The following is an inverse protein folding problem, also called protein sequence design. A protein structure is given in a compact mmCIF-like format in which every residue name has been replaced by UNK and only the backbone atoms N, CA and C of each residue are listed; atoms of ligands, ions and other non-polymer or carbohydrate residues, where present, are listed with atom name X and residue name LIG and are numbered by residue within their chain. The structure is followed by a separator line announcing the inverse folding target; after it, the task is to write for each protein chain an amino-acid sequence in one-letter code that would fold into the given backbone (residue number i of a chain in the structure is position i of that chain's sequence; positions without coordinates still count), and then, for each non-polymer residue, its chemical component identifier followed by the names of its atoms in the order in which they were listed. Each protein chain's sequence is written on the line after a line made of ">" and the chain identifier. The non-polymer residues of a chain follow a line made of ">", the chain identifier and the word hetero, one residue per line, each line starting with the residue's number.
data_IF_966640253141
#
_entry.id   IF_966640253141
#
_cell.length_a   1.000
_cell.length_b   1.000
_cell.length_c   1.000
_cell.angle_alpha   90.00
_cell.angle_beta   90.00
_cell.angle_gamma   90.00
#
_symmetry.space_group_name_H-M   'P 1'
#
loop_
_entity.id
_entity.type
_entity.pdbx_description
1 polymer ?
#
# COMPACT_ATOMS: atom_id res chain seq x y z
N UNK A 1 -4.91 -13.25 -5.61
CA UNK A 1 -4.54 -12.98 -7.20
C UNK A 1 -2.95 -12.99 -7.10
N UNK A 2 -3.03 -13.98 -8.55
CA UNK A 2 -0.79 -14.45 -8.25
C UNK A 2 -0.82 -12.86 -9.30
N UNK A 3 0.42 -12.36 -9.11
CA UNK A 3 1.10 -11.17 -9.48
C UNK A 3 1.59 -11.62 -10.84
N UNK A 4 0.77 -12.42 -11.42
CA UNK A 4 1.02 -12.78 -13.17
C UNK A 4 0.60 -11.88 -13.67
N UNK A 5 -0.44 -10.86 -13.96
CA UNK A 5 -1.34 -10.10 -14.77
C UNK A 5 -1.06 -8.91 -14.76
N UNK A 6 -0.29 -8.13 -13.70
CA UNK A 6 -0.16 -6.51 -14.27
C UNK A 6 1.14 -6.06 -15.16
N UNK A 7 1.34 -6.90 -16.06
CA UNK A 7 2.26 -6.95 -17.46
C UNK A 7 1.78 -6.68 -18.56
N UNK A 8 1.21 -5.51 -19.38
CA UNK A 8 0.60 -4.81 -20.22
C UNK A 8 1.57 -4.33 -21.07
N UNK A 9 3.09 -4.07 -20.24
CA UNK A 9 3.57 -2.62 -21.24
C UNK A 9 4.79 -3.12 -22.13
N UNK A 10 5.04 -4.20 -22.42
CA UNK A 10 6.23 -4.60 -23.48
C UNK A 10 6.02 -4.46 -24.79
N UNK A 11 4.98 -4.17 -25.65
CA UNK A 11 4.61 -4.46 -26.73
C UNK A 11 3.81 -3.26 -27.68
N UNK A 12 3.17 -2.31 -26.94
CA UNK A 12 1.45 -1.52 -27.87
C UNK A 12 2.96 -0.02 -27.88
N UNK A 13 4.32 0.34 -27.30
CA UNK A 13 4.22 1.31 -27.01
C UNK A 13 5.37 2.14 -28.57
N UNK A 14 5.87 0.91 -29.54
CA UNK A 14 7.22 1.68 -30.41
C UNK A 14 6.31 2.26 -31.77
N UNK A 15 5.57 1.81 -32.10
CA UNK A 15 5.22 2.38 -33.78
C UNK A 15 4.20 3.15 -33.98
N UNK A 16 3.09 3.11 -33.51
CA UNK A 16 1.72 3.94 -33.94
C UNK A 16 1.80 5.34 -33.21
N UNK A 17 2.81 6.01 -31.63
CA UNK A 17 2.42 6.54 -30.82
C UNK A 17 3.49 8.00 -31.13
N UNK A 18 4.35 7.64 -32.10
CA UNK A 18 5.39 8.60 -32.58
C UNK A 18 5.17 9.68 -33.66
N UNK A 19 3.65 9.38 -34.09
CA UNK A 19 3.27 10.07 -35.30
C UNK A 19 2.24 11.20 -34.56
N UNK A 20 1.81 11.42 -33.80
CA UNK A 20 0.54 12.39 -33.31
C UNK A 20 1.11 13.70 -32.64
N UNK A 21 2.84 13.66 -31.95
CA UNK A 21 2.61 15.04 -31.06
C UNK A 21 4.56 14.75 -31.13
N UNK A 22 4.73 16.38 -30.94
CA UNK A 22 6.24 17.02 -30.97
C UNK A 22 7.21 16.74 -30.01
N UNK A 23 7.81 15.30 -30.46
CA UNK A 23 8.61 14.33 -30.16
C UNK A 23 9.70 14.84 -29.74
N UNK A 24 10.42 14.75 -28.94
CA UNK A 24 11.90 14.94 -28.80
C UNK A 24 12.47 13.72 -27.92
N UNK A 25 13.62 12.95 -28.74
CA UNK A 25 14.56 11.83 -28.39
C UNK A 25 15.62 12.25 -27.81
N UNK A 26 16.07 11.60 -26.91
CA UNK A 26 16.96 11.45 -26.12
C UNK A 26 17.98 10.08 -25.87
N UNK A 27 19.23 10.23 -26.20
CA UNK A 27 19.83 9.07 -26.53
C UNK A 27 21.21 9.23 -25.31
N UNK A 28 21.57 10.53 -24.74
CA UNK A 28 22.85 10.34 -24.31
C UNK A 28 22.40 11.08 -22.63
N UNK A 29 23.78 11.14 -21.85
CA UNK A 29 23.42 11.91 -21.04
C UNK A 29 23.43 13.54 -21.17
N UNK A 30 22.53 14.14 -19.95
CA UNK A 30 22.44 15.64 -20.84
C UNK A 30 21.71 16.46 -19.56
N UNK A 31 21.77 17.59 -18.89
CA UNK A 31 21.14 18.42 -18.58
C UNK A 31 20.08 19.66 -19.29
N UNK A 32 19.03 19.48 -19.21
CA UNK A 32 17.53 19.90 -19.70
C UNK A 32 16.97 20.90 -18.79
N UNK A 33 16.83 22.21 -19.78
CA UNK A 33 16.24 23.33 -18.95
C UNK A 33 14.94 23.40 -19.60
N UNK A 34 13.49 24.20 -19.35
CA UNK A 34 12.85 24.59 -19.77
C UNK A 34 12.54 24.86 -21.35
N UNK A 35 13.36 26.31 -21.02
CA UNK A 35 13.87 26.36 -22.72
C UNK A 35 14.04 25.65 -23.68
N UNK A 36 15.16 24.31 -23.02
CA UNK A 36 15.47 23.32 -24.40
C UNK A 36 13.59 22.60 -24.72
N UNK A 37 12.81 22.27 -24.17
CA UNK A 37 11.97 21.95 -24.13
C UNK A 37 10.66 22.72 -24.69
N UNK A 38 10.45 24.39 -24.75
CA UNK A 38 9.12 25.02 -24.92
C UNK A 38 8.40 24.73 -25.80
N UNK A 39 8.83 23.79 -26.92
CA UNK A 39 7.66 23.44 -28.32
C UNK A 39 7.62 21.96 -28.03
N UNK A 40 8.37 21.33 -27.48
CA UNK A 40 8.19 19.45 -27.18
C UNK A 40 6.89 19.33 -26.37
N UNK A 41 5.88 18.47 -26.92
CA UNK A 41 4.92 17.70 -26.22
C UNK A 41 5.19 16.62 -25.54
N UNK A 42 5.91 15.37 -26.15
CA UNK A 42 6.88 14.27 -25.36
C UNK A 42 8.22 14.34 -25.50
N UNK A 43 8.63 13.53 -24.70
CA UNK A 43 9.96 13.10 -24.67
C UNK A 43 10.00 11.27 -24.45
N UNK A 44 10.74 11.11 -25.40
CA UNK A 44 11.28 9.81 -25.25
C UNK A 44 12.58 9.57 -24.82
N UNK A 45 13.33 8.54 -23.96
CA UNK A 45 14.60 8.69 -23.67
C UNK A 45 14.76 7.00 -24.48
N UNK A 46 15.28 6.74 -25.20
CA UNK A 46 15.51 5.17 -26.13
C UNK A 46 16.68 4.61 -25.40
N UNK A 47 17.84 5.03 -24.33
CA UNK A 47 18.92 4.47 -24.53
C UNK A 47 19.28 4.62 -22.68
N UNK A 48 20.29 4.09 -21.98
CA UNK A 48 20.64 4.12 -20.51
C UNK A 48 20.86 5.87 -20.24
N UNK A 49 20.04 6.55 -19.47
CA UNK A 49 20.84 8.36 -19.96
C UNK A 49 20.16 8.52 -18.29
N UNK A 50 21.26 9.44 -17.97
CA UNK A 50 21.07 10.52 -16.89
C UNK A 50 20.90 12.07 -17.44
N UNK A 51 19.74 12.10 -16.84
CA UNK A 51 18.87 13.35 -17.18
C UNK A 51 18.63 14.00 -16.05
N UNK A 52 19.54 15.38 -16.11
CA UNK A 52 19.33 16.23 -15.03
C UNK A 52 18.33 17.48 -15.42
N UNK A 53 17.44 17.77 -14.84
CA UNK A 53 16.28 18.65 -15.38
C UNK A 53 16.54 20.23 -14.20
N UNK A 54 16.52 21.43 -14.95
CA UNK A 54 17.26 22.38 -14.58
C UNK A 54 16.14 23.27 -13.76
N UNK A 55 15.08 23.16 -14.43
CA UNK A 55 13.81 23.76 -13.99
C UNK A 55 12.89 22.71 -13.73
N UNK A 56 11.40 23.19 -13.05
CA UNK A 56 10.38 22.37 -13.24
C UNK A 56 9.54 22.20 -14.62
N UNK A 57 9.92 20.83 -15.42
CA UNK A 57 9.42 20.43 -16.98
C UNK A 57 8.35 20.29 -16.63
N UNK A 58 7.45 20.62 -17.66
CA UNK A 58 5.59 20.81 -18.26
C UNK A 58 6.22 19.85 -19.89
N UNK A 59 5.59 18.82 -19.43
CA UNK A 59 5.16 18.09 -20.84
C UNK A 59 3.82 17.71 -20.76
N UNK A 60 3.35 17.22 -21.97
CA UNK A 60 2.19 16.44 -22.10
C UNK A 60 2.33 14.68 -21.38
N UNK A 61 3.91 14.11 -22.15
CA UNK A 61 3.78 12.81 -21.80
C UNK A 61 5.51 12.91 -21.74
N UNK A 62 5.51 11.89 -20.75
CA UNK A 62 7.48 11.33 -20.69
C UNK A 62 7.15 9.88 -21.11
N UNK A 63 8.25 9.19 -21.89
CA UNK A 63 8.38 7.86 -21.84
C UNK A 63 10.17 7.23 -21.69
N UNK A 64 10.20 6.75 -20.92
CA UNK A 64 11.95 5.94 -20.35
C UNK A 64 12.13 4.89 -20.48
N UNK A 65 12.58 4.73 -21.39
CA UNK A 65 13.75 2.90 -21.34
C UNK A 65 14.58 2.54 -20.05
N UNK A 66 14.79 1.68 -20.09
CA UNK A 66 15.30 0.98 -18.89
C UNK A 66 16.67 1.38 -18.28
N UNK A 67 17.27 1.70 -17.39
CA UNK A 67 18.00 2.10 -16.85
C UNK A 67 18.54 3.03 -16.84
N UNK A 68 17.41 4.39 -16.77
CA UNK A 68 17.39 5.69 -17.05
C UNK A 68 17.43 6.38 -15.12
N UNK A 69 18.14 7.66 -15.09
CA UNK A 69 18.16 7.82 -14.45
C UNK A 69 17.82 9.72 -14.48
N UNK A 70 16.58 10.31 -13.59
CA UNK A 70 16.34 11.66 -13.71
C UNK A 70 16.78 12.03 -12.50
N UNK A 71 16.77 13.42 -12.33
CA UNK A 71 16.94 14.35 -11.41
C UNK A 71 16.45 15.58 -11.27
N UNK A 72 15.36 16.06 -10.99
CA UNK A 72 14.44 17.19 -11.36
C UNK A 72 12.89 17.05 -10.95
N UNK A 73 12.28 18.20 -11.48
CA UNK A 73 10.74 17.62 -10.87
C UNK A 73 10.16 18.22 -12.02
N UNK A 74 9.02 17.47 -12.11
CA UNK A 74 7.95 16.65 -13.60
C UNK A 74 6.61 17.30 -13.23
N UNK A 75 6.09 18.11 -14.11
CA UNK A 75 4.55 18.39 -13.90
C UNK A 75 4.53 17.93 -15.57
N UNK A 76 3.51 16.90 -15.52
CA UNK A 76 2.42 16.08 -16.38
C UNK A 76 1.06 16.31 -17.19
N UNK A 77 1.10 16.44 -17.74
CA UNK A 77 -0.49 16.90 -18.39
C UNK A 77 -1.18 15.37 -18.56
N UNK A 78 -0.53 14.35 -18.91
CA UNK A 78 -1.09 13.05 -18.77
C UNK A 78 -0.03 12.44 -18.39
N UNK A 79 0.78 11.45 -19.22
CA UNK A 79 0.68 10.11 -18.64
C UNK A 79 3.13 10.19 -18.21
N UNK A 80 3.01 10.05 -17.33
CA UNK A 80 4.93 9.56 -16.73
C UNK A 80 4.92 8.08 -16.69
N UNK A 81 5.62 7.70 -18.08
CA UNK A 81 6.08 6.01 -18.30
C UNK A 81 7.48 5.95 -17.92
N UNK A 82 7.82 4.86 -17.02
CA UNK A 82 9.35 4.43 -17.62
C UNK A 82 9.28 2.75 -17.31
N UNK A 83 10.06 2.05 -18.03
CA UNK A 83 10.14 0.81 -17.86
C UNK A 83 10.62 0.16 -16.56
N UNK A 84 11.92 -0.66 -17.02
CA UNK A 84 12.57 -1.36 -15.58
C UNK A 84 13.72 -0.69 -14.69
N UNK A 85 14.36 -0.84 -13.75
CA UNK A 85 15.49 -0.21 -13.45
C UNK A 85 16.06 1.41 -13.35
N UNK A 86 14.53 1.85 -13.09
CA UNK A 86 14.67 3.42 -13.06
C UNK A 86 15.11 4.11 -11.87
N UNK A 87 16.31 5.13 -11.79
CA UNK A 87 15.95 6.00 -10.59
C UNK A 87 15.90 7.39 -10.55
N UNK A 88 14.55 7.39 -10.19
CA UNK A 88 14.26 8.88 -9.86
C UNK A 88 13.89 9.81 -8.78
N UNK A 89 15.14 10.65 -8.52
CA UNK A 89 14.62 11.76 -7.94
C UNK A 89 13.92 13.02 -8.10
N UNK A 90 13.30 13.58 -7.26
CA UNK A 90 12.23 14.88 -7.74
C UNK A 90 10.59 14.52 -7.34
N UNK A 91 9.97 15.74 -7.27
CA UNK A 91 8.61 15.50 -7.72
C UNK A 91 7.51 15.59 -8.99
N UNK A 92 6.37 14.37 -8.77
CA UNK A 92 5.88 14.31 -10.03
C UNK A 92 4.53 14.43 -9.77
N UNK A 93 4.28 15.35 -10.67
CA UNK A 93 2.57 15.38 -11.09
C UNK A 93 1.91 15.07 -12.07
N UNK A 94 1.32 14.36 -12.58
CA UNK A 94 0.80 13.64 -13.58
C UNK A 94 -0.82 13.17 -13.82
N UNK A 95 -1.49 12.67 -14.87
CA UNK A 95 -2.37 12.15 -14.75
C UNK A 95 -2.65 10.83 -14.16
N UNK A 96 -1.85 9.84 -15.29
CA UNK A 96 -1.31 9.32 -14.78
C UNK A 96 0.50 8.27 -14.36
N UNK A 97 0.92 7.66 -13.35
CA UNK A 97 2.31 7.64 -13.43
C UNK A 97 2.59 5.65 -13.33
N UNK A 98 3.94 5.30 -14.44
CA UNK A 98 3.71 3.87 -14.52
C UNK A 98 5.36 3.65 -14.39
N UNK A 99 5.67 3.19 -13.78
CA UNK A 99 7.09 2.43 -13.16
C UNK A 99 7.03 0.66 -13.75
N UNK A 100 8.40 0.68 -14.32
CA UNK A 100 8.49 -1.34 -14.38
C UNK A 100 9.20 -1.60 -12.65
N UNK A 101 9.93 -2.52 -12.73
CA UNK A 101 11.05 -3.08 -12.11
C UNK A 101 11.94 -2.78 -11.40
N UNK A 102 12.11 -2.83 -10.14
CA UNK A 102 13.75 -2.55 -9.56
C UNK A 102 13.81 -1.13 -9.93
N UNK A 103 12.43 -0.08 -9.28
CA UNK A 103 12.84 1.26 -9.37
C UNK A 103 13.05 1.94 -7.95
N UNK A 104 13.82 3.12 -7.83
CA UNK A 104 13.89 3.77 -6.87
C UNK A 104 13.77 5.51 -7.21
N UNK A 105 12.88 5.70 -6.57
CA UNK A 105 11.52 6.65 -6.34
C UNK A 105 12.61 7.63 -4.99
N UNK A 106 12.31 8.70 -5.56
CA UNK A 106 12.99 9.74 -4.12
C UNK A 106 12.59 10.64 -4.92
N UNK A 107 11.56 11.33 -3.71
CA UNK A 107 10.54 12.57 -3.55
C UNK A 107 8.82 12.70 -3.83
N UNK A 108 7.95 13.36 -4.00
CA UNK A 108 6.79 12.78 -3.88
C UNK A 108 6.15 13.06 -4.83
N UNK A 109 5.12 11.95 -5.19
CA UNK A 109 4.44 11.60 -6.37
C UNK A 109 2.80 11.53 -6.48
N UNK A 110 2.26 12.52 -7.48
CA UNK A 110 1.16 12.94 -7.26
C UNK A 110 0.42 12.30 -8.64
N UNK A 111 -0.29 11.12 -8.62
CA UNK A 111 -1.02 10.57 -10.16
C UNK A 111 -2.68 11.48 -9.49
N UNK A 112 -3.24 11.75 -10.48
CA UNK A 112 -4.55 12.08 -10.53
C UNK A 112 -5.62 10.80 -10.83
N UNK A 113 -5.43 9.93 -11.26
CA UNK A 113 -6.22 8.82 -11.30
C UNK A 113 -5.02 7.53 -10.77
N UNK A 114 -4.30 7.07 -11.79
CA UNK A 114 -3.16 5.83 -11.80
C UNK A 114 -1.95 5.80 -11.34
N UNK A 115 -1.71 5.48 -9.95
CA UNK A 115 -0.05 5.12 -9.83
C UNK A 115 0.69 3.56 -9.74
N UNK A 116 0.86 3.24 -10.72
CA UNK A 116 1.57 2.23 -10.93
C UNK A 116 3.00 1.93 -10.76
N UNK A 117 3.29 0.71 -10.16
CA UNK A 117 4.85 0.49 -10.20
C UNK A 117 4.92 -1.47 -9.73
N UNK A 118 5.75 -1.60 -10.36
CA UNK A 118 6.67 -3.13 -10.96
C UNK A 118 6.77 -3.47 -9.27
N UNK A 119 7.39 -4.90 -9.50
CA UNK A 119 8.13 -5.52 -8.23
C UNK A 119 9.53 -4.66 -7.80
N UNK A 120 9.69 -5.05 -6.72
CA UNK A 120 11.01 -4.99 -5.93
C UNK A 120 11.54 -3.22 -5.89
N UNK A 121 10.13 -2.35 -6.36
CA UNK A 121 10.39 -0.73 -5.99
C UNK A 121 10.72 -0.08 -4.66
N UNK A 122 11.78 0.45 -4.55
CA UNK A 122 12.00 1.45 -2.98
C UNK A 122 11.38 3.12 -3.64
N UNK A 123 10.10 3.47 -2.22
CA UNK A 123 9.97 4.54 -2.52
C UNK A 123 10.10 5.41 -1.27
N UNK A 124 10.81 6.78 -1.30
CA UNK A 124 10.96 7.79 0.29
C UNK A 124 10.57 8.83 -0.75
N UNK A 125 9.40 8.96 0.31
CA UNK A 125 8.39 10.16 -0.01
C UNK A 125 7.16 10.05 0.09
N UNK A 126 6.25 10.74 -0.47
CA UNK A 126 4.60 10.64 -0.27
C UNK A 126 4.06 10.35 -1.46
N UNK A 127 2.93 9.46 -1.37
CA UNK A 127 1.97 9.05 -2.85
C UNK A 127 0.52 9.30 -2.89
N UNK A 128 0.30 10.40 -3.17
CA UNK A 128 -1.33 10.45 -3.44
C UNK A 128 -1.61 10.28 -4.96
N UNK A 129 -3.19 8.81 -4.91
CA UNK A 129 -3.69 8.90 -6.53
C UNK A 129 -5.01 8.72 -5.75
N UNK A 130 -5.72 8.25 -7.16
CA UNK A 130 -7.01 7.67 -6.94
C UNK A 130 -6.89 5.95 -6.62
N UNK A 131 -6.15 5.46 -7.76
CA UNK A 131 -5.66 4.15 -7.36
C UNK A 131 -4.07 3.98 -7.50
N UNK A 132 -3.57 2.78 -6.50
CA UNK A 132 -2.43 2.61 -6.07
C UNK A 132 -2.63 1.15 -6.62
N UNK A 133 -1.48 0.71 -7.77
CA UNK A 133 -0.76 -0.69 -7.41
C UNK A 133 0.72 -1.13 -7.72
N UNK A 134 0.55 -1.64 -6.71
CA UNK A 134 2.38 -1.71 -6.11
C UNK A 134 2.67 -3.52 -6.27
N UNK A 135 3.97 -3.64 -7.15
CA UNK A 135 4.68 -5.16 -7.09
C UNK A 135 4.97 -5.86 -5.72
N UNK A 136 5.47 -6.83 -5.76
CA UNK A 136 5.38 -7.84 -4.79
C UNK A 136 6.72 -6.87 -4.21
N UNK A 137 7.33 -7.13 -3.20
CA UNK A 137 8.84 -6.86 -2.38
C UNK A 137 8.91 -5.73 -2.58
N UNK A 138 8.46 -4.34 -2.94
CA UNK A 138 8.56 -3.05 -2.84
C UNK A 138 7.84 -2.45 -1.26
N UNK A 139 9.17 -1.63 -0.99
CA UNK A 139 8.96 -0.47 0.51
C UNK A 139 8.72 0.69 -0.24
N UNK A 140 7.99 1.44 0.69
CA UNK A 140 7.34 2.84 0.72
C UNK A 140 7.90 3.28 1.95
N UNK A 141 8.70 4.56 2.28
CA UNK A 141 8.90 5.03 2.98
C UNK A 141 8.40 6.80 2.72
N UNK A 142 7.30 6.86 3.11
CA UNK A 142 6.14 8.00 3.17
C UNK A 142 4.59 7.42 3.02
N UNK A 143 4.22 8.75 3.28
CA UNK A 143 2.80 8.78 3.75
C UNK A 143 2.03 8.24 1.97
N UNK A 144 0.94 7.15 2.55
CA UNK A 144 0.15 6.89 0.87
C UNK A 144 -1.15 7.08 1.04
N UNK A 145 -1.75 8.15 0.16
CA UNK A 145 -2.99 8.20 0.49
C UNK A 145 -3.58 8.27 -1.18
N UNK A 146 -4.54 7.16 -0.98
CA UNK A 146 -5.37 6.89 -2.63
C UNK A 146 -6.67 6.24 -2.48
N UNK A 147 -7.86 5.84 -2.72
CA UNK A 147 -9.18 5.40 -2.39
C UNK A 147 -9.11 4.04 -3.10
N UNK A 148 -7.76 3.47 -3.59
CA UNK A 148 -7.74 1.85 -3.61
C UNK A 148 -6.40 1.46 -4.17
N UNK A 149 -6.09 0.33 -3.54
CA UNK A 149 -4.60 0.03 -2.96
C UNK A 149 -4.91 -1.20 -3.26
N UNK A 150 -3.80 -1.80 -4.38
CA UNK A 150 -3.37 -3.32 -5.04
C UNK A 150 -2.03 -3.63 -4.32
N UNK A 151 -1.62 -4.10 -3.47
CA UNK A 151 -0.46 -4.40 -3.16
C UNK A 151 0.25 -5.99 -3.51
N UNK A 152 1.51 -6.14 -3.83
CA UNK A 152 1.86 -7.75 -3.93
C UNK A 152 2.25 -8.10 -2.57
N UNK A 153 3.15 -9.80 -2.45
CA UNK A 153 2.97 -10.19 -1.31
C UNK A 153 4.59 -9.12 -0.70
N UNK A 154 4.74 -9.72 0.38
CA UNK A 154 5.83 -8.94 1.16
C UNK A 154 6.25 -7.35 0.45
N UNK A 155 4.91 -6.86 0.47
CA UNK A 155 5.05 -5.22 0.64
C UNK A 155 5.20 -4.24 1.37
N UNK A 156 5.67 -3.97 2.13
CA UNK A 156 6.24 -3.19 2.96
C UNK A 156 6.02 -1.83 3.21
N UNK A 157 5.54 -0.66 3.87
CA UNK A 157 5.15 0.53 4.17
C UNK A 157 6.09 0.37 5.87
N UNK A 158 6.57 1.75 5.87
CA UNK A 158 6.61 2.31 7.33
C UNK A 158 5.68 3.53 7.57
N UNK A 159 5.81 4.29 6.15
CA UNK A 159 4.83 5.51 6.40
C UNK A 159 3.05 5.25 6.50
N UNK A 160 2.39 6.43 6.85
CA UNK A 160 0.95 5.93 7.34
C UNK A 160 0.28 6.16 5.76
N UNK A 161 -1.07 5.42 6.10
CA UNK A 161 -1.87 5.22 4.69
C UNK A 161 -3.19 5.33 4.99
N UNK A 162 -3.89 5.53 4.25
CA UNK A 162 -5.24 6.47 4.32
C UNK A 162 -5.60 5.77 3.02
N UNK A 163 -6.66 4.95 2.90
CA UNK A 163 -7.82 4.49 2.08
C UNK A 163 -8.68 3.89 2.16
N UNK A 164 -9.74 3.84 1.48
CA UNK A 164 -10.93 3.30 1.46
C UNK A 164 -10.72 1.84 1.43
N UNK A 165 -10.39 0.73 0.44
CA UNK A 165 -9.63 -0.22 -0.24
C UNK A 165 -8.79 -0.67 -0.10
N UNK A 166 -7.95 -1.40 0.67
CA UNK A 166 -6.68 -2.19 0.58
C UNK A 166 -7.04 -3.71 0.64
N UNK A 167 -6.10 -4.08 -0.62
CA UNK A 167 -5.66 -5.42 -1.13
C UNK A 167 -4.36 -5.53 -0.78
N UNK A 168 -3.79 -6.77 -0.01
CA UNK A 168 -2.66 -7.15 0.11
C UNK A 168 -2.06 -8.51 -0.04
N UNK A 169 -0.85 -9.28 -0.68
CA UNK A 169 -0.71 -10.18 -0.76
C UNK A 169 0.08 -10.76 0.35
N UNK A 170 0.45 -11.74 0.69
CA UNK A 170 1.14 -13.11 2.22
C UNK A 170 2.55 -12.11 2.61
N UNK A 171 2.33 -11.88 3.92
CA UNK A 171 3.88 -11.46 4.60
C UNK A 171 3.62 -10.32 4.30
N UNK A 172 2.92 -9.24 3.86
CA UNK A 172 3.20 -7.89 4.22
C UNK A 172 3.31 -6.92 5.57
N UNK A 173 3.92 -6.02 5.27
CA UNK A 173 4.22 -5.11 6.70
C UNK A 173 3.90 -3.65 6.75
N UNK A 174 2.75 -3.47 7.36
CA UNK A 174 2.01 -1.71 7.30
C UNK A 174 2.15 -0.87 8.70
N UNK A 175 3.39 -0.54 8.75
CA UNK A 175 4.50 -0.17 9.84
C UNK A 175 3.83 1.11 10.76
N UNK A 176 3.42 2.26 9.51
CA UNK A 176 3.06 3.76 10.24
C UNK A 176 1.36 3.32 10.76
N UNK A 177 0.69 4.61 10.87
CA UNK A 177 -0.61 4.94 11.43
C UNK A 177 -1.36 4.50 10.05
N UNK A 178 -2.93 3.55 10.50
CA UNK A 178 -3.56 2.97 9.34
C UNK A 178 -4.86 3.70 9.59
N UNK A 179 -5.38 3.98 8.77
CA UNK A 179 -6.92 4.44 8.40
C UNK A 179 -7.32 4.10 7.20
N UNK A 180 -7.79 2.64 7.15
CA UNK A 180 -8.15 1.90 6.15
C UNK A 180 -9.64 1.41 6.21
N UNK A 181 -10.76 1.79 5.44
CA UNK A 181 -11.67 1.90 5.76
C UNK A 181 -11.90 -0.10 5.38
N UNK A 182 -11.62 -0.60 4.01
CA UNK A 182 -11.92 -2.10 3.98
C UNK A 182 -10.18 -2.56 3.95
N UNK A 183 -10.03 -3.55 4.71
CA UNK A 183 -8.69 -3.94 4.52
C UNK A 183 -8.82 -5.91 4.26
N UNK A 184 -8.81 -6.15 3.34
CA UNK A 184 -8.17 -7.57 3.03
C UNK A 184 -6.66 -8.10 2.54
N UNK A 185 -5.94 -8.61 3.45
CA UNK A 185 -4.81 -9.63 3.35
C UNK A 185 -4.81 -11.35 3.68
N UNK A 186 -4.04 -11.84 2.82
CA UNK A 186 -3.74 -13.13 2.98
C UNK A 186 -2.77 -13.24 4.32
N UNK A 187 -2.18 -14.17 4.10
CA UNK A 187 -1.30 -14.80 5.66
C UNK A 187 0.16 -14.22 6.00
N UNK A 188 0.05 -13.92 6.59
CA UNK A 188 1.20 -13.51 7.57
C UNK A 188 1.03 -11.47 7.90
N UNK A 189 -0.04 -11.14 7.39
CA UNK A 189 -0.05 -9.70 7.76
C UNK A 189 0.51 -9.14 9.06
N UNK A 190 1.39 -8.10 9.00
CA UNK A 190 1.78 -7.50 10.37
C UNK A 190 1.54 -6.16 10.18
N UNK A 191 1.21 -5.36 11.14
CA UNK A 191 0.50 -4.35 11.07
C UNK A 191 0.51 -3.60 12.61
N UNK A 192 0.73 -2.26 12.55
CA UNK A 192 0.85 -1.14 13.93
C UNK A 192 -0.14 -0.83 14.25
N UNK A 193 -1.28 -1.34 14.17
CA UNK A 193 -2.69 -1.41 14.37
C UNK A 193 -3.15 0.14 13.85
N UNK A 194 -4.16 0.31 13.78
CA UNK A 194 -4.74 1.13 13.26
C UNK A 194 -6.81 1.12 13.36
N UNK A 195 -7.21 1.99 12.90
CA UNK A 195 -8.64 2.09 12.40
C UNK A 195 -9.13 1.55 11.30
N UNK A 196 -10.44 0.54 11.24
CA UNK A 196 -10.95 -0.09 9.52
C UNK A 196 -12.31 0.53 9.56
N UNK A 197 -12.79 0.22 9.09
CA UNK A 197 -14.18 -0.19 8.87
C UNK A 197 -14.94 -1.71 9.20
N UNK A 198 -13.56 -2.30 8.25
CA UNK A 198 -13.54 -3.82 7.66
C UNK A 198 -12.17 -3.79 7.81
N UNK A 199 -11.60 -5.30 9.11
CA UNK A 199 -10.30 -5.72 8.25
C UNK A 199 -10.94 -7.69 8.72
N UNK A 200 -10.34 -7.78 7.14
CA UNK A 200 -10.52 -9.48 7.09
C UNK A 200 -9.38 -10.12 6.29
N UNK A 201 -8.19 -10.70 7.85
CA UNK A 201 -7.20 -11.09 7.15
C UNK A 201 -6.84 -13.09 7.33
N UNK A 202 -6.63 -13.44 6.41
CA UNK A 202 -6.22 -14.83 6.89
C UNK A 202 -4.96 -15.62 8.38
N UNK A 203 -5.00 -16.54 8.03
CA UNK A 203 -3.58 -16.53 9.43
C UNK A 203 -2.26 -16.09 9.48
N UNK A 204 -2.12 -15.87 11.16
CA UNK A 204 -0.50 -15.51 11.30
C UNK A 204 -0.69 -13.89 10.84
N UNK A 205 -1.67 -13.36 11.27
CA UNK A 205 -2.00 -12.19 11.56
C UNK A 205 -1.17 -11.59 12.66
N UNK A 206 -0.52 -10.74 12.65
CA UNK A 206 -0.24 -9.56 13.80
C UNK A 206 -0.17 -8.63 13.76
N UNK A 207 -0.76 -8.24 14.96
CA UNK A 207 -1.01 -6.25 15.00
C UNK A 207 0.14 -5.81 16.19
N UNK A 208 0.66 -5.02 16.20
CA UNK A 208 1.64 -4.30 17.45
C UNK A 208 0.93 -3.59 17.97
N UNK A 209 -0.23 -2.44 17.51
CA UNK A 209 -0.66 -1.92 19.09
C UNK A 209 -2.02 -2.23 18.81
N UNK A 210 -3.16 -1.06 19.39
CA UNK A 210 -4.38 -1.42 19.61
C UNK A 210 -4.78 -1.14 18.03
N UNK A 211 -6.46 -1.46 17.74
CA UNK A 211 -6.93 -1.64 16.74
C UNK A 211 -8.92 -1.27 16.61
N UNK A 212 -8.97 -0.65 15.88
CA UNK A 212 -10.41 -0.26 16.14
C UNK A 212 -10.86 -0.84 14.60
N UNK A 213 -12.19 -1.29 14.70
CA UNK A 213 -13.02 -0.57 13.53
C UNK A 213 -14.48 -1.39 13.66
N UNK A 214 -15.43 -1.56 13.08
CA UNK A 214 -16.74 -1.93 12.62
C UNK A 214 -16.99 -3.74 12.42
N UNK A 215 -16.20 -4.11 11.99
CA UNK A 215 -15.58 -5.75 11.59
C UNK A 215 -14.27 -5.76 11.75
N UNK A 216 -14.11 -7.08 12.40
CA UNK A 216 -12.54 -7.37 13.04
C UNK A 216 -12.78 -9.08 12.52
N UNK A 217 -12.28 -9.55 11.45
CA UNK A 217 -12.20 -10.91 11.14
C UNK A 217 -10.73 -10.89 10.73
N UNK A 218 -10.24 -11.88 11.99
CA UNK A 218 -9.06 -12.61 11.65
C UNK A 218 -8.98 -13.93 11.77
N UNK A 219 -8.43 -14.98 11.06
CA UNK A 219 -8.25 -16.51 11.12
C UNK A 219 -7.75 -17.23 12.17
N UNK A 220 -6.60 -18.12 12.01
CA UNK A 220 -5.80 -18.78 12.68
C UNK A 220 -4.43 -18.22 13.13
N UNK A 221 -4.07 -18.34 14.31
CA UNK A 221 -2.84 -18.27 14.88
C UNK A 221 -2.48 -16.46 14.82
N UNK A 222 -3.49 -15.82 15.38
CA UNK A 222 -3.46 -14.22 15.59
C UNK A 222 -2.68 -14.00 16.72
N UNK A 223 -1.52 -12.52 16.63
CA UNK A 223 -1.01 -12.27 17.80
C UNK A 223 -1.72 -10.68 17.65
N UNK A 224 -1.77 -9.83 19.05
CA UNK A 224 -2.49 -9.16 19.18
C UNK A 224 -1.78 -8.02 20.32
N UNK A 225 -0.74 -7.13 20.19
CA UNK A 225 -0.50 -6.57 21.40
C UNK A 225 -1.11 -5.30 21.60
N UNK A 226 -2.14 -5.16 22.27
CA UNK A 226 -2.69 -4.18 21.98
C UNK A 226 -4.75 -4.14 22.23
N UNK A 227 -5.14 -3.48 22.50
CA UNK A 227 -6.94 -3.27 22.96
C UNK A 227 -7.38 -3.12 21.25
N UNK A 228 -8.17 -4.04 21.50
CA UNK A 228 -9.42 -4.52 20.11
C UNK A 228 -10.81 -3.81 20.41
N UNK A 229 -11.04 -2.50 19.56
CA UNK A 229 -12.64 -2.01 19.72
C UNK A 229 -13.18 -1.81 18.56
N UNK A 230 -14.63 -3.02 18.35
CA UNK A 230 -15.36 -3.13 17.35
C UNK A 230 -16.82 -2.66 17.86
N UNK A 231 -17.54 -2.30 17.03
CA UNK A 231 -18.67 -1.91 16.96
C UNK A 231 -19.74 -3.17 16.76
N UNK A 232 -19.36 -4.34 15.83
CA UNK A 232 -20.26 -5.31 15.25
C UNK A 232 -19.87 -5.91 15.59
N UNK A 233 -18.58 -6.58 15.30
CA UNK A 233 -18.20 -8.03 14.99
C UNK A 233 -16.65 -8.13 15.33
N UNK A 234 -16.29 -8.75 16.25
CA UNK A 234 -15.27 -10.07 15.97
C UNK A 234 -15.01 -11.29 15.98
N UNK A 235 -14.04 -11.89 14.58
CA UNK A 235 -13.47 -13.05 15.42
C UNK A 235 -12.31 -13.14 14.85
N UNK A 236 -11.69 -14.07 16.21
CA UNK A 236 -10.41 -13.98 16.08
C UNK A 236 -10.35 -16.17 16.08
N UNK A 237 -9.69 -16.37 14.96
CA UNK A 237 -9.60 -17.87 14.83
C UNK A 237 -8.96 -18.77 15.89
N UNK A 238 -8.70 -19.56 15.35
CA UNK A 238 -7.71 -20.83 16.78
C UNK A 238 -6.62 -20.59 16.73
N UNK A 239 -5.76 -20.66 18.46
CA UNK A 239 -5.10 -20.72 18.58
C UNK A 239 -4.17 -19.07 18.81
N UNK A 240 -5.20 -18.35 18.62
CA UNK A 240 -4.52 -17.13 18.62
C UNK A 240 -4.25 -16.63 20.43
N UNK A 241 -3.43 -15.06 20.11
CA UNK A 241 -2.72 -14.97 21.39
C UNK A 241 -3.55 -13.10 21.45
N UNK A 242 -4.06 -12.51 22.33
CA UNK A 242 -4.53 -11.18 22.41
C UNK A 242 -3.95 -10.68 23.91
N UNK A 243 -3.02 -9.65 23.67
CA UNK A 243 -2.39 -9.51 24.96
C UNK A 243 -2.36 -7.74 24.99
N UNK A 244 -3.86 -7.62 25.30
CA UNK A 244 -4.74 -6.26 25.57
C UNK A 244 -6.60 -6.73 25.53
N UNK A 245 -6.88 -5.34 25.70
CA UNK A 245 -8.58 -6.04 26.24
C UNK A 245 -9.56 -5.73 24.78
N UNK A 246 -10.74 -6.40 25.04
CA UNK A 246 -11.28 -6.68 23.85
C UNK A 246 -13.08 -6.30 24.34
N UNK A 247 -12.99 -5.31 23.76
CA UNK A 247 -14.57 -4.86 23.39
C UNK A 247 -15.72 -5.01 21.87
N UNK A 248 -16.60 -5.36 22.20
CA UNK A 248 -17.54 -5.20 20.80
C UNK A 248 -18.76 -5.19 21.51
N UNK A 249 -19.47 -4.27 20.45
CA UNK A 249 -20.92 -4.16 21.12
C UNK A 249 -21.48 -5.28 20.92
N UNK A 250 -21.53 -5.59 19.76
CA UNK A 250 -22.74 -6.69 19.38
C UNK A 250 -22.06 -8.19 19.17
N UNK A 251 -21.13 -8.55 18.60
CA UNK A 251 -20.56 -10.19 18.55
C UNK A 251 -19.56 -10.41 18.52
N UNK A 252 -19.18 -11.47 20.01
CA UNK A 252 -17.52 -11.96 19.81
C UNK A 252 -17.42 -13.17 19.71
N UNK A 253 -16.73 -13.68 18.46
CA UNK A 253 -16.64 -15.32 18.61
C UNK A 253 -14.70 -15.19 18.69
N UNK A 254 -14.20 -16.16 19.41
CA UNK A 254 -12.88 -16.79 19.73
C UNK A 254 -12.98 -18.67 18.83
N UNK A 255 -11.88 -18.73 18.43
CA UNK A 255 -11.86 -19.92 18.10
C UNK A 255 -11.05 -20.84 19.17
N UNK A 256 -10.81 -22.38 19.17
CA UNK A 256 -9.97 -23.12 19.79
C UNK A 256 -8.83 -22.71 19.88
N UNK A 257 -8.53 -22.92 21.20
CA UNK A 257 -7.21 -23.08 21.95
C UNK A 257 -6.60 -21.40 21.82
N UNK A 258 -7.43 -19.89 21.72
CA UNK A 258 -7.19 -18.93 22.09
C UNK A 258 -6.85 -18.27 23.38
N UNK A 259 -5.70 -17.61 23.43
CA UNK A 259 -5.52 -16.80 24.76
C UNK A 259 -5.50 -15.80 25.00
N UNK A 260 -6.06 -14.70 26.24
CA UNK A 260 -6.56 -13.69 26.15
C UNK A 260 -6.09 -13.48 27.48
N UNK A 261 -4.79 -12.58 27.34
CA UNK A 261 -4.46 -11.71 28.29
C UNK A 261 -4.76 -10.27 28.71
N UNK A 262 -6.06 -9.83 28.61
CA UNK A 262 -6.35 -8.78 28.96
C UNK A 262 -7.18 -8.35 30.25
N UNK A 263 -7.65 -7.63 31.07
CA UNK A 263 -8.68 -7.17 31.96
C UNK A 263 -10.20 -6.74 31.76
N UNK A 264 -10.39 -7.14 30.56
CA UNK A 264 -11.91 -7.32 30.18
C UNK A 264 -12.37 -7.50 28.97
N UNK A 265 -13.10 -8.14 28.54
CA UNK A 265 -14.02 -8.26 27.17
C UNK A 265 -15.43 -8.40 27.48
N UNK A 266 -16.08 -7.70 26.60
CA UNK A 266 -17.48 -7.67 26.25
C UNK A 266 -18.22 -7.86 24.92
N UNK A 267 -19.07 -8.07 24.87
CA UNK A 267 -20.13 -7.69 24.13
C UNK A 267 -21.88 -8.46 24.58
N UNK A 268 -22.76 -7.85 23.63
CA UNK A 268 -24.26 -8.27 23.81
C UNK A 268 -24.35 -9.49 23.33
N UNK A 269 -23.84 -10.49 22.48
CA UNK A 269 -24.06 -11.58 22.01
C UNK A 269 -22.64 -12.02 21.95
N UNK A 270 -22.07 -13.54 22.92
CA UNK A 270 -21.00 -13.71 22.83
C UNK A 270 -21.54 -15.43 22.46
N UNK A 271 -20.47 -16.09 21.64
CA UNK A 271 -20.46 -17.19 21.59
C UNK A 271 -18.99 -17.27 22.69
N UNK A 272 -19.68 -18.01 23.51
CA UNK A 272 -18.18 -18.36 24.75
C UNK A 272 -17.40 -19.12 23.64
N UNK A 273 -15.81 -19.15 24.52
CA UNK A 273 -14.78 -19.99 23.53
C UNK A 273 -15.00 -21.05 24.11
N UNK A 274 -15.38 -21.71 22.94
CA UNK A 274 -14.56 -23.13 23.33
C UNK A 274 -14.40 -23.90 25.11
N UNK A 275 -14.63 -24.92 25.10
CA UNK A 275 -13.91 -25.34 26.21
C UNK A 275 -12.32 -25.07 26.66
N UNK A 276 -11.81 -25.35 25.81
CA UNK A 276 -10.05 -25.31 25.09
C UNK A 276 -9.45 -23.78 25.68
N UNK A 277 -10.65 -22.93 25.53
CA UNK A 277 -9.84 -21.15 25.76
C UNK A 277 -9.29 -21.32 27.06
N UNK A 278 -8.31 -20.43 27.11
CA UNK A 278 -7.31 -20.20 28.62
C UNK A 278 -7.74 -18.77 28.80
N UNK A 279 -8.25 -18.23 29.69
CA UNK A 279 -8.76 -17.13 29.70
C UNK A 279 -7.93 -17.08 31.54
N UNK A 280 -6.66 -15.96 31.20
CA UNK A 280 -5.94 -15.46 32.34
C UNK A 280 -6.42 -14.84 33.11
N UNK A 281 -6.24 -14.65 34.27
CA UNK A 281 -6.19 -13.67 35.29
C UNK A 281 -8.14 -13.00 35.46
N UNK A 282 -9.06 -13.52 35.59
CA UNK A 282 -9.95 -13.46 35.70
C UNK A 282 -10.41 -12.40 37.76
N UNK A 283 -10.24 -11.13 37.15
CA UNK A 283 -11.45 -10.63 38.12
C UNK A 283 -13.28 -11.05 37.85
N UNK A 284 -13.83 -10.93 39.07
CA UNK A 284 -14.70 -11.50 38.30
C UNK A 284 -15.64 -10.70 37.02
N UNK A 285 -16.07 -11.82 36.10
CA UNK A 285 -17.00 -11.44 34.71
C UNK A 285 -17.77 -10.75 34.94
N UNK A 286 -17.52 -9.35 35.24
CA UNK A 286 -19.04 -8.40 35.44
C UNK A 286 -20.14 -8.88 33.78
N UNK A 287 -21.07 -9.75 33.99
CA UNK A 287 -21.85 -9.37 32.34
C UNK A 287 -22.58 -7.98 32.95
N UNK A 288 -22.14 -7.18 32.36
CA UNK A 288 -23.49 -6.47 32.38
C UNK A 288 -24.96 -6.65 31.94
N UNK A 289 -25.47 -6.53 32.76
CA UNK A 289 -26.99 -6.87 32.17
C UNK A 289 -27.49 -5.40 31.75
N UNK A 290 -27.40 -5.25 30.66
CA UNK A 290 -28.25 -4.43 29.42
C UNK A 290 -29.41 -4.43 29.53
#
# INVERSE_FOLDING_TARGET
>A
MSSRDLFWYEDVVKEDFLLAHKTKTINQNMSISNDALKDVDSLVLTEAVKLKLLDRIKLQEIWLLENTTIEGDLILVEDFKARNNINYTGDINALNVYFGHNTSLNGNFEAKDKFEIGNSAIITGDIKCTELRIGENARVSGTITANEIYAGSNFYSDGNIKCTKFMTGENSKLMGKNTIDYLYSQNGLNINGGQFLELHTDDNFKSKNSMSGNKLIMDNCVIINGNIKAKDYIRVGDKSVINGDVYCENYLEFGPGTTFNGKKYSAKEKQLPPSSAKIRNQGPVHFAEF
#
